data_IF_354977730787
#
_entry.id   IF_354977730787
#
_cell.length_a   1.000
_cell.length_b   1.000
_cell.length_c   1.000
_cell.angle_alpha   90.00
_cell.angle_beta   90.00
_cell.angle_gamma   90.00
#
_symmetry.space_group_name_H-M   'P 1'
#
loop_
_entity.id
_entity.type
_entity.pdbx_description
1 polymer ?
#
# COMPACT_ATOMS: atom_id res chain seq x y z
N UNK A 1 -13.01 -16.07 66.15
CA UNK A 1 -14.07 -15.69 64.73
C UNK A 1 -13.37 -13.84 64.79
N UNK A 2 -13.50 -13.20 64.20
CA UNK A 2 -13.43 -13.79 62.74
C UNK A 2 -12.21 -13.28 62.02
N UNK A 3 -11.83 -13.53 60.59
CA UNK A 3 -10.78 -13.07 59.58
C UNK A 3 -10.71 -11.85 59.37
N UNK A 4 -9.73 -10.87 58.96
CA UNK A 4 -10.00 -9.58 58.55
C UNK A 4 -8.43 -9.71 57.31
N UNK A 5 -8.50 -10.41 56.25
CA UNK A 5 -8.59 -10.19 54.66
C UNK A 5 -7.91 -8.90 54.41
N UNK A 6 -6.64 -9.66 53.97
CA UNK A 6 -5.95 -9.10 53.13
C UNK A 6 -6.58 -8.32 51.80
N UNK A 7 -6.91 -6.98 51.37
CA UNK A 7 -7.45 -6.44 50.40
C UNK A 7 -6.10 -5.89 50.12
N UNK A 8 -5.74 -7.08 48.82
CA UNK A 8 -4.73 -6.69 47.68
C UNK A 8 -5.66 -6.09 46.26
N UNK A 9 -5.97 -4.83 46.88
CA UNK A 9 -6.14 -4.26 45.30
C UNK A 9 -4.90 -3.92 44.37
N UNK A 10 -4.96 -4.96 43.64
CA UNK A 10 -4.18 -5.16 42.44
C UNK A 10 -5.20 -4.47 41.28
N UNK A 11 -4.38 -3.11 41.33
CA UNK A 11 -4.75 -2.47 40.14
C UNK A 11 -3.89 -2.86 38.38
N UNK A 12 -5.53 -4.08 38.16
CA UNK A 12 -4.80 -4.47 36.39
C UNK A 12 -4.84 -2.62 35.89
N UNK A 13 -3.58 -2.68 35.57
CA UNK A 13 -3.61 -1.98 34.29
C UNK A 13 -4.03 -2.82 33.60
N UNK A 14 -5.23 -2.21 32.66
CA UNK A 14 -6.08 -2.84 31.70
C UNK A 14 -4.94 -1.65 30.59
N UNK A 15 -4.06 -2.68 30.19
CA UNK A 15 -3.21 -2.42 28.78
C UNK A 15 -4.21 -2.88 27.63
N UNK A 16 -5.07 -1.95 27.55
CA UNK A 16 -5.65 -2.05 26.24
C UNK A 16 -4.17 -1.95 25.28
N UNK A 17 -4.36 -3.52 24.75
CA UNK A 17 -3.47 -3.15 23.28
C UNK A 17 -4.57 -2.97 22.46
N UNK A 18 -4.27 -1.44 22.37
CA UNK A 18 -4.78 -1.19 20.88
C UNK A 18 -3.88 -1.79 20.13
N UNK A 19 -4.09 -2.80 19.18
CA UNK A 19 -3.48 -3.02 18.23
C UNK A 19 -3.95 -2.42 17.25
N UNK A 20 -3.54 -1.22 16.96
CA UNK A 20 -3.86 -0.20 15.58
C UNK A 20 -3.91 -1.09 14.16
N UNK A 21 -4.37 -1.36 13.93
CA UNK A 21 -5.04 -1.85 12.29
C UNK A 21 -4.15 -0.54 11.50
N UNK A 22 -3.22 -0.54 11.39
CA UNK A 22 -2.72 0.89 10.45
C UNK A 22 -3.40 0.63 9.48
N UNK A 23 -4.49 0.76 8.65
CA UNK A 23 -5.15 0.97 7.70
C UNK A 23 -4.31 2.63 6.95
N UNK A 24 -3.96 1.79 5.82
CA UNK A 24 -3.65 3.13 5.00
C UNK A 24 -4.11 3.09 3.62
N UNK A 25 -4.76 3.77 2.56
CA UNK A 25 -5.71 3.63 1.51
C UNK A 25 -6.79 2.85 1.51
N UNK A 26 -7.71 3.05 2.89
CA UNK A 26 -8.69 1.63 3.21
C UNK A 26 -8.07 0.04 3.53
N UNK A 27 -7.14 -0.04 3.52
CA UNK A 27 -6.16 -1.41 3.17
C UNK A 27 -5.37 -1.56 4.71
N UNK A 28 -4.80 -2.62 4.96
CA UNK A 28 -3.68 -2.67 6.06
C UNK A 28 -2.91 -3.68 4.64
N UNK A 29 -1.39 -4.04 5.00
CA UNK A 29 -0.55 -3.85 4.18
C UNK A 29 -0.87 -5.77 3.69
N UNK A 30 -1.83 -6.61 4.55
CA UNK A 30 -1.60 -7.74 3.57
C UNK A 30 -3.08 -7.96 2.68
N UNK A 31 -3.95 -6.93 2.84
CA UNK A 31 -4.74 -6.92 2.18
C UNK A 31 -4.04 -6.13 1.02
N UNK A 32 -3.21 -4.97 0.65
CA UNK A 32 -2.27 -4.39 -0.09
C UNK A 32 -1.88 -5.38 -0.87
N UNK A 33 -0.88 -6.39 -0.08
CA UNK A 33 -0.53 -7.39 -0.95
C UNK A 33 -1.10 -8.40 -1.83
N UNK A 34 -2.43 -8.70 -1.20
CA UNK A 34 -3.24 -9.94 -2.06
C UNK A 34 -4.00 -9.24 -2.77
N UNK A 35 -4.14 -7.98 -2.82
CA UNK A 35 -4.88 -6.90 -4.12
C UNK A 35 -3.85 -7.14 -5.46
N UNK A 36 -2.49 -6.22 -5.16
CA UNK A 36 -1.72 -6.37 -5.47
C UNK A 36 -1.16 -7.39 -6.89
N UNK A 37 -1.04 -8.61 -6.01
CA UNK A 37 -1.05 -10.01 -6.56
C UNK A 37 -2.20 -10.20 -7.86
N UNK A 38 -3.65 -9.96 -6.96
CA UNK A 38 -4.60 -10.17 -8.37
C UNK A 38 -4.91 -9.47 -9.17
N UNK A 39 -4.39 -8.19 -8.83
CA UNK A 39 -4.53 -7.43 -10.09
C UNK A 39 -3.18 -7.99 -11.14
N UNK A 40 -1.80 -8.24 -10.65
CA UNK A 40 -1.10 -8.60 -11.36
C UNK A 40 -1.42 -9.93 -12.56
N UNK A 41 -2.00 -10.73 -11.30
CA UNK A 41 -1.94 -12.17 -11.87
C UNK A 41 -3.40 -11.85 -13.18
N UNK A 42 -4.49 -11.24 -12.83
CA UNK A 42 -5.45 -11.09 -14.26
C UNK A 42 -4.24 -10.41 -15.58
N UNK A 43 -3.58 -9.37 -15.31
CA UNK A 43 -2.64 -8.77 -16.32
C UNK A 43 -1.80 -10.22 -16.86
N UNK A 44 -1.20 -11.07 -15.92
CA UNK A 44 -0.57 -12.00 -16.78
C UNK A 44 -1.17 -12.86 -17.44
N UNK A 45 -2.44 -13.00 -16.98
CA UNK A 45 -3.65 -13.81 -17.79
C UNK A 45 -4.49 -13.31 -19.17
N UNK A 46 -3.91 -12.33 -19.16
CA UNK A 46 -4.58 -11.13 -20.03
C UNK A 46 -3.82 -11.34 -21.71
N UNK A 47 -4.20 -11.70 -22.44
CA UNK A 47 -3.37 -11.80 -23.79
C UNK A 47 -2.93 -10.47 -24.33
N UNK A 48 -3.68 -9.50 -23.91
CA UNK A 48 -3.69 -8.13 -24.51
C UNK A 48 -2.64 -7.25 -23.75
N UNK A 49 -2.23 -7.60 -22.66
CA UNK A 49 -1.55 -7.40 -21.94
C UNK A 49 -0.05 -6.93 -21.87
N UNK A 50 0.50 -6.58 -21.39
CA UNK A 50 2.35 -6.00 -21.82
C UNK A 50 2.84 -7.26 -20.84
N UNK A 51 2.30 -7.63 -19.87
CA UNK A 51 2.81 -8.24 -19.25
C UNK A 51 2.63 -10.16 -19.35
N UNK A 52 1.64 -9.97 -19.96
CA UNK A 52 1.07 -11.41 -20.65
C UNK A 52 2.31 -12.73 -20.47
N UNK A 53 1.68 -13.62 -19.64
CA UNK A 53 3.18 -14.43 -19.32
C UNK A 53 4.21 -14.35 -18.90
N UNK A 54 4.63 -13.25 -18.87
CA UNK A 54 5.59 -12.71 -17.94
C UNK A 54 5.83 -13.36 -16.88
N UNK A 55 6.92 -13.68 -16.24
CA UNK A 55 7.50 -14.15 -15.08
C UNK A 55 7.57 -12.85 -14.11
N UNK A 56 6.56 -12.63 -12.84
CA UNK A 56 6.86 -11.37 -12.23
C UNK A 56 7.15 -11.77 -10.59
N UNK A 57 7.90 -11.26 -10.05
CA UNK A 57 8.03 -11.13 -8.34
C UNK A 57 7.95 -9.42 -8.05
N UNK A 58 6.87 -9.99 -6.60
CA UNK A 58 6.78 -8.70 -5.70
C UNK A 58 7.99 -8.40 -5.22
N UNK A 59 8.95 -7.19 -5.22
CA UNK A 59 9.84 -6.77 -4.91
C UNK A 59 9.62 -6.09 -3.27
N UNK A 60 8.56 -5.34 -3.62
CA UNK A 60 8.32 -4.00 -2.37
C UNK A 60 7.10 -3.82 -2.45
N UNK A 61 6.56 -3.75 -1.23
CA UNK A 61 5.09 -2.59 -0.85
C UNK A 61 5.76 -1.13 -0.05
N UNK A 62 4.58 -0.27 -0.33
CA UNK A 62 5.39 1.07 -0.06
C UNK A 62 3.78 1.67 -0.09
N UNK A 63 3.71 2.84 0.76
CA UNK A 63 2.87 4.12 0.95
C UNK A 63 3.15 5.23 0.02
N UNK A 64 2.46 5.29 -1.19
CA UNK A 64 2.01 6.37 -1.61
C UNK A 64 1.05 6.94 -2.50
N UNK A 65 0.71 7.13 -3.59
CA UNK A 65 -0.41 7.58 -4.66
C UNK A 65 -0.97 7.27 -5.93
N UNK A 66 -1.74 7.16 -6.10
CA UNK A 66 -2.50 6.47 -7.11
C UNK A 66 -2.03 8.02 -8.52
N UNK A 67 -2.56 7.07 -9.37
CA UNK A 67 -2.06 8.53 -10.86
C UNK A 67 -3.25 10.06 -10.79
N UNK A 68 -4.15 9.75 -9.21
CA UNK A 68 -4.83 10.94 -9.37
C UNK A 68 -4.38 11.53 -8.05
N UNK A 69 -2.90 11.81 -7.29
CA UNK A 69 -2.74 11.67 -5.77
C UNK A 69 -3.69 11.48 -4.74
N UNK A 70 -4.60 10.39 -4.97
CA UNK A 70 -5.33 9.80 -3.60
C UNK A 70 -3.95 8.64 -3.04
N UNK A 71 -4.22 8.97 -1.81
CA UNK A 71 -3.47 7.61 -1.22
C UNK A 71 -3.09 6.06 -1.78
N UNK A 72 -2.36 5.81 -2.16
CA UNK A 72 -2.41 3.96 -2.41
C UNK A 72 -1.41 3.46 -1.84
N UNK A 73 -1.37 1.93 -2.07
CA UNK A 73 -0.04 1.64 -1.68
C UNK A 73 0.44 0.71 -3.54
N UNK A 74 1.54 1.09 -2.89
CA UNK A 74 2.47 1.07 -4.55
C UNK A 74 3.45 -0.36 -4.06
N UNK A 75 3.04 -1.49 -4.86
CA UNK A 75 3.69 -2.53 -5.41
C UNK A 75 4.57 -2.57 -6.15
N UNK A 76 6.13 -2.27 -5.72
CA UNK A 76 6.90 -2.63 -6.96
C UNK A 76 7.47 -4.27 -7.46
N UNK A 77 7.20 -4.27 -8.84
CA UNK A 77 7.31 -5.86 -9.29
C UNK A 77 8.57 -6.05 -9.81
N UNK A 78 9.05 -6.80 -10.18
CA UNK A 78 10.05 -6.91 -10.97
C UNK A 78 9.56 -7.66 -12.27
N UNK A 79 10.07 -7.95 -13.75
CA UNK A 79 9.77 -8.68 -14.57
C UNK A 79 10.59 -8.94 -15.61
N UNK A 80 10.88 -10.57 -14.71
CA UNK A 80 12.71 -11.30 -14.95
C UNK A 80 12.05 -11.48 -16.66
N UNK A 81 10.71 -11.69 -17.00
CA UNK A 81 11.23 -11.92 -18.50
C UNK A 81 11.26 -10.88 -19.17
N UNK A 82 11.27 -9.48 -19.45
CA UNK A 82 11.49 -8.14 -19.80
C UNK A 82 12.72 -7.30 -19.03
N UNK A 83 13.03 -7.72 -18.11
CA UNK A 83 14.49 -7.33 -17.39
C UNK A 83 14.19 -5.66 -16.70
N UNK A 84 12.91 -5.54 -16.64
CA UNK A 84 12.00 -4.39 -16.22
C UNK A 84 11.22 -4.25 -14.65
N UNK A 85 11.21 -3.15 -14.39
CA UNK A 85 10.19 -3.14 -13.33
C UNK A 85 9.20 -2.04 -13.66
N UNK A 86 7.31 -2.53 -12.55
CA UNK A 86 6.22 -1.85 -12.68
C UNK A 86 6.00 -1.67 -11.52
N UNK A 87 5.06 -0.85 -11.16
CA UNK A 87 4.03 -0.65 -10.14
C UNK A 87 2.82 -0.90 -10.51
N UNK A 88 2.22 -1.46 -9.00
CA UNK A 88 1.06 -1.92 -9.04
C UNK A 88 0.60 -0.81 -7.98
N UNK A 89 -0.76 0.16 -8.28
CA UNK A 89 -0.98 0.79 -6.78
C UNK A 89 -2.20 0.17 -6.74
N UNK A 90 -2.80 -0.06 -5.50
CA UNK A 90 -3.97 -0.59 -4.96
C UNK A 90 -4.32 0.31 -3.83
N UNK A 91 -5.96 0.76 -3.75
CA UNK A 91 -6.77 1.37 -2.83
C UNK A 91 -7.80 0.82 -2.61
N UNK A 92 -8.48 0.69 -1.57
CA UNK A 92 -10.07 0.26 -1.54
C UNK A 92 -10.69 1.90 -1.04
N UNK A 93 -11.99 2.12 -1.75
CA UNK A 93 -13.01 2.93 -1.31
C UNK A 93 -14.17 1.92 -0.68
N UNK A 94 -14.79 2.55 0.62
CA UNK A 94 -16.25 2.60 0.95
C UNK A 94 -17.26 3.08 0.04
N UNK A 95 -17.56 2.20 -1.02
CA UNK A 95 -19.11 2.32 -1.06
C UNK A 95 -20.36 1.98 -0.59
N UNK A 96 -21.31 2.38 -0.80
CA UNK A 96 -22.58 2.40 0.28
C UNK A 96 -23.08 0.59 0.58
N UNK A 97 -22.48 -0.06 -0.20
CA UNK A 97 -22.78 -1.91 0.32
C UNK A 97 -21.98 -2.62 0.16
N UNK A 98 -20.58 -2.48 -0.14
CA UNK A 98 -19.35 -3.16 0.40
C UNK A 98 -18.14 -2.37 0.33
N UNK A 99 -16.87 -2.52 0.20
CA UNK A 99 -15.59 -2.28 -0.03
C UNK A 99 -14.90 -2.74 -1.19
N UNK A 100 -14.99 -1.61 -2.65
CA UNK A 100 -14.55 -1.79 -3.70
C UNK A 100 -12.93 -1.47 -3.48
N UNK A 101 -12.58 -2.32 -4.35
CA UNK A 101 -10.75 -2.57 -4.17
C UNK A 101 -10.49 -2.44 -5.78
N UNK A 102 -9.38 -1.10 -5.73
CA UNK A 102 -9.00 -0.87 -7.22
C UNK A 102 -7.84 -0.63 -7.49
N UNK A 103 -7.31 -1.15 -9.02
CA UNK A 103 -5.67 -1.22 -9.35
C UNK A 103 -5.41 -0.39 -10.36
N UNK A 104 -4.38 0.17 -10.41
CA UNK A 104 -3.40 0.80 -11.52
C UNK A 104 -2.61 0.10 -11.74
N UNK A 105 -2.31 0.00 -13.24
CA UNK A 105 -0.46 -1.00 -13.34
C UNK A 105 0.29 -0.18 -14.39
N UNK A 106 1.37 0.31 -13.79
CA UNK A 106 2.00 1.64 -14.62
C UNK A 106 3.45 1.09 -14.21
N UNK A 107 4.07 2.24 -14.79
CA UNK A 107 5.70 2.30 -14.93
C UNK A 107 5.44 2.75 -13.66
N UNK A 108 7.17 2.54 -12.95
CA UNK A 108 7.22 3.27 -11.70
C UNK A 108 7.77 4.42 -11.97
N UNK A 109 7.49 5.70 -10.99
CA UNK A 109 8.22 6.78 -11.40
C UNK A 109 9.34 6.74 -11.08
N UNK A 110 10.08 6.97 -12.13
CA UNK A 110 11.33 7.23 -11.96
C UNK A 110 11.84 8.09 -10.58
N UNK A 111 12.86 7.77 -9.90
CA UNK A 111 12.90 8.27 -8.62
C UNK A 111 13.87 10.35 -8.70
N UNK A 112 13.84 10.89 -9.75
CA UNK A 112 14.55 11.74 -10.48
C UNK A 112 13.53 12.50 -11.74
N UNK A 113 12.54 12.44 -11.59
CA UNK A 113 12.06 13.88 -12.21
C UNK A 113 12.08 14.66 -11.20
N UNK A 114 12.47 15.96 -11.21
CA UNK A 114 12.80 17.49 -10.51
C UNK A 114 11.19 17.93 -10.73
N UNK A 115 10.59 18.08 -9.64
CA UNK A 115 9.30 18.88 -9.80
C UNK A 115 10.04 20.43 -10.86
N UNK A 116 9.46 20.55 -11.52
CA UNK A 116 9.62 21.89 -12.48
C UNK A 116 8.71 22.79 -11.56
N UNK A 117 9.63 23.55 -10.42
CA UNK A 117 8.80 24.50 -9.53
C UNK A 117 9.70 25.07 -8.91
N UNK A 118 11.00 24.43 -8.21
CA UNK A 118 11.64 25.04 -7.10
C UNK A 118 12.94 25.75 -8.22
N UNK A 119 12.85 26.84 -8.75
CA UNK A 119 13.70 27.83 -9.13
C UNK A 119 13.39 29.15 -7.79
N UNK A 120 14.05 29.07 -7.32
CA UNK A 120 14.11 30.21 -6.52
C UNK A 120 14.89 31.35 -7.21
N UNK A 121 14.13 32.12 -7.65
CA UNK A 121 14.60 33.45 -8.19
C UNK A 121 15.70 33.82 -8.82
N UNK A 122 15.87 33.69 -10.46
CA UNK A 122 17.17 34.29 -11.04
C UNK A 122 17.41 35.71 -10.40
N UNK A 123 18.76 35.84 -10.39
CA UNK A 123 19.17 36.88 -10.31
C UNK A 123 19.03 38.31 -11.35
N UNK A 124 18.60 39.57 -10.72
CA UNK A 124 18.78 40.44 -11.57
C UNK A 124 20.12 41.46 -11.26
N UNK A 125 21.42 41.35 -11.80
CA UNK A 125 22.34 42.19 -11.83
C UNK A 125 21.33 43.63 -12.25
#
# INVERSE_FOLDING_TARGET
MPRAACVLVVAAALLAGCSGDSSYAGMNDDQATLEAMNAVGREVGNPSSAIHRHRVELWQLARGENSRGDQAWVALFSDETADKQFCVRVWARTAVTARVYNSEVDACPRDSDPQPGDDPGGGRA
#
